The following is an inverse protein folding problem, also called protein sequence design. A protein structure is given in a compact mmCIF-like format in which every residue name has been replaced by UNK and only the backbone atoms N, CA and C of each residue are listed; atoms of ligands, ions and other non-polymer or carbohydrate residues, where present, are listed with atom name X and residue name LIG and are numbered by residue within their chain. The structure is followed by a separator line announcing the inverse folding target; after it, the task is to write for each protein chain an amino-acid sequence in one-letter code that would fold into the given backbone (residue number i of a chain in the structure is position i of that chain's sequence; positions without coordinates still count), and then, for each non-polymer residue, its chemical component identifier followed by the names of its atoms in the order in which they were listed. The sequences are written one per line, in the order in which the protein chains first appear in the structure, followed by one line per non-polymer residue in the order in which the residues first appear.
data_IF_965281172704
#
_entry.id   IF_965281172704
#
_cell.length_a   1.000
_cell.length_b   1.000
_cell.length_c   1.000
_cell.angle_alpha   90.00
_cell.angle_beta   90.00
_cell.angle_gamma   90.00
#
_symmetry.space_group_name_H-M   'P 1'
#
loop_
_entity.id
_entity.type
_entity.pdbx_description
1 polymer ?
#
# COMPACT_ATOMS: atom_id res chain seq x y z
N UNK A 1 9.18 -8.47 12.85
CA UNK A 1 9.72 -9.73 12.76
C UNK A 1 9.57 -10.52 11.20
N UNK A 2 10.43 -10.68 11.45
CA UNK A 2 10.78 -11.88 10.24
C UNK A 2 10.24 -13.35 10.17
N UNK A 3 9.42 -13.42 11.08
CA UNK A 3 8.43 -14.48 11.13
C UNK A 3 7.52 -14.38 10.52
N UNK A 4 6.91 -13.71 10.36
CA UNK A 4 5.57 -12.77 9.52
C UNK A 4 5.96 -13.23 7.97
N UNK A 5 7.07 -13.22 7.46
CA UNK A 5 7.52 -13.22 6.17
C UNK A 5 7.74 -14.31 5.42
N UNK A 6 7.30 -15.47 6.28
CA UNK A 6 7.26 -17.27 6.20
C UNK A 6 5.58 -17.28 6.33
N UNK A 7 4.72 -16.62 6.54
CA UNK A 7 3.32 -17.10 7.18
C UNK A 7 2.63 -17.18 5.46
N UNK A 8 2.09 -18.00 5.45
CA UNK A 8 1.41 -18.05 3.92
C UNK A 8 -0.11 -17.45 4.08
N UNK A 9 -0.05 -16.76 2.81
CA UNK A 9 -1.28 -15.74 2.60
C UNK A 9 -2.63 -16.07 3.22
N UNK A 10 -2.91 -17.23 3.54
CA UNK A 10 -4.23 -17.96 3.57
C UNK A 10 -4.30 -18.16 5.28
N UNK A 11 -3.09 -18.18 5.91
CA UNK A 11 -2.89 -18.30 7.30
C UNK A 11 -3.38 -17.40 8.24
N UNK A 12 -4.02 -17.50 8.89
CA UNK A 12 -4.72 -17.10 10.06
C UNK A 12 -3.41 -15.54 10.58
N UNK A 13 -2.59 -16.07 11.07
CA UNK A 13 -1.31 -15.41 11.09
C UNK A 13 -1.25 -13.99 10.29
N UNK A 14 -1.18 -14.62 8.85
CA UNK A 14 -1.22 -13.46 7.66
C UNK A 14 -2.08 -13.06 7.50
N UNK A 15 -3.13 -13.47 7.78
CA UNK A 15 -4.61 -12.29 7.59
C UNK A 15 -4.29 -11.10 8.42
N UNK A 16 -4.46 -12.08 10.09
CA UNK A 16 -4.03 -10.83 11.24
C UNK A 16 -2.97 -9.63 10.69
N UNK A 17 -2.00 -10.36 10.75
CA UNK A 17 -0.77 -9.11 9.90
C UNK A 17 -1.90 -8.46 9.26
N UNK A 18 -2.39 -8.54 8.06
CA UNK A 18 -2.79 -7.70 6.97
C UNK A 18 -3.81 -6.72 7.76
N UNK A 19 -4.45 -7.39 8.33
CA UNK A 19 -5.29 -6.59 8.90
C UNK A 19 -4.86 -5.22 9.82
N UNK A 20 -3.75 -5.65 10.55
CA UNK A 20 -3.38 -4.59 11.28
C UNK A 20 -2.71 -3.89 10.46
N UNK A 21 -1.73 -4.27 9.40
CA UNK A 21 -1.06 -3.30 8.84
C UNK A 21 -1.68 -2.14 7.74
N UNK A 22 -2.77 -2.71 7.59
CA UNK A 22 -3.97 -1.64 6.97
C UNK A 22 -4.98 -1.16 7.49
N UNK A 23 -4.79 -0.96 9.19
CA UNK A 23 -5.94 -0.23 9.75
C UNK A 23 -5.68 0.73 9.73
N UNK A 24 -4.43 1.99 9.39
CA UNK A 24 -4.12 2.80 9.49
C UNK A 24 -3.92 3.65 7.99
N UNK A 25 -4.64 3.04 7.02
CA UNK A 25 -4.26 3.31 5.71
C UNK A 25 -5.17 4.02 5.41
N UNK A 26 -5.36 5.13 4.73
CA UNK A 26 -6.20 5.98 4.11
C UNK A 26 -6.59 5.94 2.92
N UNK A 27 -7.58 6.20 2.02
CA UNK A 27 -7.90 6.40 0.79
C UNK A 27 -7.16 7.41 0.17
N UNK A 28 -6.18 7.61 -0.64
CA UNK A 28 -5.07 8.22 -1.51
C UNK A 28 -3.65 8.05 -0.81
N UNK A 29 -3.25 7.11 0.53
CA UNK A 29 -2.39 6.83 0.53
C UNK A 29 -1.43 5.72 -0.65
N UNK A 30 -0.09 6.27 -1.17
CA UNK A 30 0.41 5.62 -2.00
C UNK A 30 1.11 4.42 -1.10
N UNK A 31 1.03 2.81 -1.50
CA UNK A 31 1.78 2.08 -1.13
C UNK A 31 2.67 1.40 -1.66
N UNK A 32 3.78 0.86 -1.44
CA UNK A 32 4.60 0.51 -2.03
C UNK A 32 4.91 -1.48 -1.62
N UNK A 33 5.52 -2.00 -2.85
CA UNK A 33 5.41 -3.56 -2.74
C UNK A 33 6.94 -3.62 -3.35
N UNK A 34 7.21 -4.52 -2.44
CA UNK A 34 8.68 -5.12 -2.76
C UNK A 34 9.81 -5.75 -1.75
N UNK A 35 11.12 -5.78 -2.06
CA UNK A 35 11.98 -6.03 -0.89
C UNK A 35 12.47 -5.58 0.27
N UNK A 36 12.15 -6.18 1.42
CA UNK A 36 12.53 -5.21 2.62
C UNK A 36 14.39 -5.35 2.34
N UNK A 37 14.37 -4.22 3.42
CA UNK A 37 16.13 -3.60 3.05
C UNK A 37 16.45 -5.30 4.39
N UNK A 38 17.78 -5.80 4.05
CA UNK A 38 18.33 -6.71 4.51
C UNK A 38 19.69 -6.54 4.85
N UNK A 39 20.45 -7.21 5.82
CA UNK A 39 22.05 -7.01 5.73
C UNK A 39 23.15 -7.28 4.72
N UNK A 40 22.17 -7.92 3.02
CA UNK A 40 22.92 -7.36 2.04
C UNK A 40 22.72 -6.41 1.47
N UNK A 41 21.26 -6.20 1.09
CA UNK A 41 20.87 -5.68 0.05
C UNK A 41 19.67 -4.53 0.43
N UNK A 42 19.61 -3.59 -0.01
CA UNK A 42 18.99 -2.31 -0.09
C UNK A 42 17.25 -2.01 -0.29
N UNK A 43 16.69 -1.85 0.56
CA UNK A 43 14.95 -1.58 -0.16
C UNK A 43 15.03 -1.65 -1.49
N UNK A 44 13.92 -2.42 -2.24
CA UNK A 44 13.83 -2.13 -3.15
C UNK A 44 12.22 -2.49 -3.23
N UNK A 45 11.62 -1.29 -4.31
CA UNK A 45 10.94 -0.99 -4.41
C UNK A 45 10.43 -1.70 -5.86
N UNK A 46 9.15 -2.39 -5.69
CA UNK A 46 9.52 -2.78 -7.15
C UNK A 46 7.55 -3.01 -7.82
N UNK A 47 6.65 -2.01 -6.89
CA UNK A 47 5.33 -1.92 -7.55
C UNK A 47 4.93 -0.82 -6.46
N UNK A 48 4.16 -0.17 -6.80
CA UNK A 48 3.27 0.84 -6.09
C UNK A 48 1.70 1.15 -6.27
N UNK A 49 1.16 1.16 -5.22
CA UNK A 49 -0.43 0.93 -5.53
C UNK A 49 -1.15 2.31 -4.50
N UNK A 50 -2.19 2.76 -5.23
CA UNK A 50 -2.97 3.73 -4.49
C UNK A 50 -4.63 2.48 -3.69
N UNK A 51 -4.24 3.46 -2.12
CA UNK A 51 -5.09 2.71 -1.52
C UNK A 51 -6.31 3.55 -1.59
N UNK A 52 -7.31 2.49 -1.72
CA UNK A 52 -9.10 3.55 -1.88
C UNK A 52 -9.77 3.18 -1.06
N UNK A 53 -9.11 2.40 0.43
CA UNK A 53 -10.22 2.43 1.68
C UNK A 53 -10.48 0.47 1.40
N UNK A 54 -11.28 0.21 2.68
CA UNK A 54 -11.38 -1.29 2.98
C UNK A 54 -10.38 -2.61 2.42
N UNK A 55 -9.30 -2.05 2.77
CA UNK A 55 -8.07 -3.43 2.47
C UNK A 55 -7.81 -3.38 1.05
N UNK A 56 -7.91 -2.43 -0.02
CA UNK A 56 -8.66 -2.57 -1.09
C UNK A 56 -7.39 -1.30 -2.11
N UNK A 57 -6.96 -1.53 -2.96
CA UNK A 57 -5.87 -0.46 -3.65
C UNK A 57 -6.13 -0.81 -5.16
N UNK A 58 -6.28 0.41 -6.04
CA UNK A 58 -6.13 0.42 -7.21
C UNK A 58 -4.39 0.58 -7.69
N UNK A 59 -4.27 -0.34 -8.64
CA UNK A 59 -2.99 -0.09 -9.27
C UNK A 59 -2.58 -0.68 -10.48
N UNK A 60 -1.47 -0.25 -11.46
CA UNK A 60 -1.37 -0.66 -12.59
C UNK A 60 -0.39 -1.85 -12.95
N UNK A 61 -1.39 -3.20 -13.40
CA UNK A 61 -0.31 -4.32 -14.01
C UNK A 61 -0.85 -4.66 -15.06
N UNK A 62 -0.08 -4.35 -16.21
CA UNK A 62 -0.50 -4.70 -17.43
C UNK A 62 -2.07 -3.61 -18.07
N UNK A 63 -2.81 -3.77 -16.88
CA UNK A 63 -4.14 -2.84 -17.14
C UNK A 63 -4.22 -2.42 -15.94
N UNK A 64 -5.14 -1.68 -15.41
CA UNK A 64 -5.34 -0.52 -14.33
C UNK A 64 -6.65 -1.76 -13.81
N UNK A 65 -5.89 -2.15 -12.08
CA UNK A 65 -6.77 -2.93 -11.58
C UNK A 65 -7.18 -2.99 -10.03
N UNK A 66 -8.00 -3.39 -10.04
CA UNK A 66 -8.64 -3.37 -8.31
C UNK A 66 -7.82 -4.65 -7.34
N UNK A 67 -7.12 -4.20 -6.52
CA UNK A 67 -7.26 -5.63 -6.01
C UNK A 67 -7.23 -5.27 -4.46
N UNK A 68 -7.30 -6.36 -3.71
CA UNK A 68 -7.53 -6.79 -2.38
C UNK A 68 -6.11 -6.93 -1.15
N UNK A 69 -5.64 -6.63 -0.37
CA UNK A 69 -4.57 -6.64 0.30
C UNK A 69 -5.05 -7.80 1.12
N UNK A 70 -6.36 -7.88 1.72
CA UNK A 70 -6.92 -9.05 2.79
C UNK A 70 -7.09 -10.06 2.27
N UNK A 71 -5.86 -11.42 3.06
CA UNK A 71 -6.08 -12.65 2.28
C UNK A 71 -7.99 -13.13 2.41
N UNK A 72 -7.89 -13.85 1.76
CA UNK A 72 -9.57 -14.37 1.72
C UNK A 72 -10.74 -13.52 1.02
N UNK A 73 -10.50 -12.34 0.47
CA UNK A 73 -11.13 -11.67 -0.07
C UNK A 73 -11.28 -11.67 -1.40
N UNK A 74 -12.65 -11.24 -2.37
CA UNK A 74 -12.57 -11.09 -3.11
C UNK A 74 -11.50 -10.40 -3.89
N UNK A 75 -10.88 -10.76 -5.29
CA UNK A 75 -9.88 -10.03 -5.91
C UNK A 75 -8.33 -9.53 -5.10
N UNK A 76 -8.06 -10.79 -4.01
CA UNK A 76 -6.82 -10.85 -3.04
C UNK A 76 -5.84 -10.71 -3.94
N UNK A 77 -4.96 -9.81 -3.86
CA UNK A 77 -3.47 -9.89 -4.54
C UNK A 77 -2.46 -10.52 -3.83
N UNK A 78 -2.15 -11.68 -4.37
CA UNK A 78 -1.69 -12.54 -3.90
C UNK A 78 0.22 -11.80 -3.78
N UNK A 79 0.53 -11.10 -3.96
CA UNK A 79 1.95 -10.35 -3.72
C UNK A 79 1.95 -9.38 -2.31
N UNK A 80 0.64 -9.38 -1.78
CA UNK A 80 0.32 -8.62 -0.72
C UNK A 80 1.12 -7.89 0.42
N UNK A 81 1.92 -9.60 0.66
CA UNK A 81 3.03 -10.10 1.82
C UNK A 81 4.25 -9.03 1.67
N UNK A 82 4.62 -8.81 0.22
CA UNK A 82 5.26 -8.25 0.34
C UNK A 82 4.88 -6.12 0.22
N UNK A 83 4.09 -6.13 0.40
CA UNK A 83 3.78 -4.48 1.01
C UNK A 83 5.21 -4.40 1.83
N UNK A 84 5.37 -3.39 1.95
CA UNK A 84 6.43 -2.52 2.36
C UNK A 84 6.58 -1.34 3.81
N UNK A 85 5.44 -0.32 2.85
CA UNK A 85 5.38 0.80 3.45
C UNK A 85 4.34 1.60 2.67
N UNK A 86 4.10 2.83 3.13
CA UNK A 86 2.75 3.68 2.28
C UNK A 86 3.26 4.99 2.91
N UNK A 87 3.10 5.70 2.32
CA UNK A 87 3.21 7.25 1.98
C UNK A 87 2.11 8.26 2.12
N UNK A 88 1.73 8.90 3.00
CA UNK A 88 0.37 9.95 2.48
C UNK A 88 0.99 10.88 2.22
N UNK A 89 0.08 11.54 0.94
CA UNK A 89 0.47 12.91 0.45
C UNK A 89 -0.43 13.85 0.91
N UNK A 90 -1.14 14.02 1.48
CA UNK A 90 -2.63 14.60 1.70
C UNK A 90 -3.51 14.48 3.29
N UNK A 91 -3.65 15.19 3.66
CA UNK A 91 -4.89 14.84 4.91
C UNK A 91 -6.19 15.06 4.60
N UNK A 92 -6.80 14.18 4.96
CA UNK A 92 -8.13 14.05 4.54
C UNK A 92 -9.13 14.77 5.33
N UNK A 93 -8.15 15.99 6.31
CA UNK A 93 -9.33 16.65 7.06
C UNK A 93 -9.64 18.27 6.02
N UNK A 94 -10.59 18.69 6.29
CA UNK A 94 -11.33 19.54 5.76
C UNK A 94 -10.75 20.25 4.60
N UNK A 95 -9.72 20.93 5.20
CA UNK A 95 -9.15 21.78 3.77
C UNK A 95 -7.41 21.11 3.19
N UNK A 96 -7.63 19.67 3.39
CA UNK A 96 -6.60 18.74 2.73
C UNK A 96 -6.36 18.86 1.14
N UNK A 97 -7.59 19.10 0.64
CA UNK A 97 -7.46 19.50 -0.85
C UNK A 97 -6.95 20.99 -1.20
N UNK A 98 -6.93 22.03 -0.26
CA UNK A 98 -6.47 22.98 -0.45
C UNK A 98 -4.67 23.02 -0.25
N UNK A 99 -4.78 22.17 0.43
CA UNK A 99 -3.21 21.64 0.92
C UNK A 99 -2.24 21.30 0.39
N UNK A 100 -3.19 20.23 -0.41
CA UNK A 100 -2.19 19.71 -1.28
C UNK A 100 -2.02 20.41 -2.37
N UNK A 101 -2.95 20.98 -2.98
CA UNK A 101 -2.43 22.04 -4.56
C UNK A 101 -1.65 23.65 -3.98
N UNK A 102 -1.32 23.62 -2.60
CA UNK A 102 -0.49 24.54 -2.21
C UNK A 102 0.85 23.90 -1.95
N UNK A 103 1.21 22.92 -1.55
CA UNK A 103 2.29 21.83 -1.15
C UNK A 103 3.34 21.13 -1.70
N UNK A 104 2.03 20.52 -3.20
CA UNK A 104 2.54 19.69 -3.89
C UNK A 104 3.18 20.53 -5.26
N UNK A 105 4.30 20.35 -5.12
CA UNK A 105 5.23 20.87 -6.58
C UNK A 105 5.10 19.70 -7.59
N UNK A 106 5.20 18.40 -7.69
CA UNK A 106 4.38 17.53 -8.68
C UNK A 106 3.09 18.01 -9.09
N UNK A 107 2.41 18.28 -7.95
CA UNK A 107 0.98 18.63 -8.64
C UNK A 107 1.20 20.03 -9.39
N UNK A 108 1.80 20.80 -8.69
CA UNK A 108 1.83 21.89 -9.62
C UNK A 108 2.50 22.20 -11.17
N UNK A 109 3.78 21.07 -11.02
CA UNK A 109 4.39 20.93 -12.21
C UNK A 109 3.47 20.64 -13.38
N UNK A 110 2.44 19.76 -13.34
CA UNK A 110 1.44 18.82 -14.21
C UNK A 110 0.31 19.79 -14.56
N UNK A 111 0.35 21.07 -13.89
CA UNK A 111 -0.77 22.20 -14.30
C UNK A 111 -0.92 22.32 -15.62
#
# INVERSE_FOLDING_TARGET
MEANHNVAPDSDGFYKEMLARTRNLKPGDLIYFGTPESRWKKESITHVGIYIGDGRFIHASQVVRVNSLIPGSKDYYSNSHKLLKARRLFDWKGDGMTHIKKSNAYFLQNQ
#
